data_IF_656958901107
#
_entry.id   IF_656958901107
#
_cell.length_a   1.000
_cell.length_b   1.000
_cell.length_c   1.000
_cell.angle_alpha   90.00
_cell.angle_beta   90.00
_cell.angle_gamma   90.00
#
_symmetry.space_group_name_H-M   'P 1'
#
loop_
_entity.id
_entity.type
_entity.pdbx_description
1 polymer ?
#
# COMPACT_ATOMS: atom_id res chain seq x y z
N UNK A 1 -2.74 7.57 -11.93
CA UNK A 1 -3.10 7.82 -10.13
C UNK A 1 -3.06 9.77 -10.04
N UNK A 2 -1.72 9.92 -9.88
CA UNK A 2 -1.36 11.57 -9.95
C UNK A 2 -2.35 12.20 -10.93
N UNK A 3 -2.61 12.41 -11.88
CA UNK A 3 -3.31 12.50 -12.93
C UNK A 3 -5.15 12.53 -12.68
N UNK A 4 -5.57 11.48 -11.89
CA UNK A 4 -6.50 11.39 -11.30
C UNK A 4 -6.96 12.53 -9.95
N UNK A 5 -5.97 12.91 -9.55
CA UNK A 5 -5.43 13.61 -8.01
C UNK A 5 -5.82 15.69 -8.28
N UNK A 6 -5.48 15.54 -10.04
CA UNK A 6 -5.42 16.68 -10.30
C UNK A 6 -6.56 17.13 -10.61
N UNK A 7 -7.67 16.19 -11.10
CA UNK A 7 -9.43 16.91 -11.33
C UNK A 7 -9.82 17.09 -10.28
N UNK A 8 -10.68 18.59 -9.71
CA UNK A 8 -11.51 18.91 -9.11
C UNK A 8 -12.98 18.12 -8.57
N UNK A 9 -13.40 17.09 -9.53
CA UNK A 9 -14.47 16.14 -9.66
C UNK A 9 -14.95 15.57 -8.27
N UNK A 10 -13.69 15.24 -7.31
CA UNK A 10 -13.76 14.54 -6.44
C UNK A 10 -14.42 15.19 -4.86
N UNK A 11 -15.00 14.70 -4.44
CA UNK A 11 -15.33 15.31 -2.57
C UNK A 11 -14.06 14.61 -1.94
N UNK A 12 -14.19 15.75 -1.16
CA UNK A 12 -13.21 15.68 0.14
C UNK A 12 -12.67 14.30 -0.02
N UNK A 13 -13.94 13.07 0.89
CA UNK A 13 -13.61 11.84 1.27
C UNK A 13 -12.89 11.05 0.03
N UNK A 14 -13.38 11.54 -1.41
CA UNK A 14 -12.76 10.98 -2.67
C UNK A 14 -11.23 11.21 -2.67
N UNK A 15 -10.94 12.29 -2.39
CA UNK A 15 -9.89 12.94 -2.45
C UNK A 15 -8.35 12.32 -1.37
N UNK A 16 -9.17 11.99 -0.27
CA UNK A 16 -8.30 11.24 0.90
C UNK A 16 -8.15 9.79 0.33
N UNK A 17 -9.05 9.56 0.15
CA UNK A 17 -8.72 8.22 -0.77
C UNK A 17 -7.70 7.74 -1.80
N UNK A 18 -7.97 8.57 -2.83
CA UNK A 18 -6.88 8.65 -3.69
C UNK A 18 -5.76 9.51 -3.08
N UNK A 19 -5.42 10.16 -1.86
CA UNK A 19 -4.17 10.29 -1.37
C UNK A 19 -3.58 9.12 -0.61
N UNK A 20 -4.99 8.08 0.01
CA UNK A 20 -3.88 6.88 0.70
C UNK A 20 -3.56 5.81 -0.13
N UNK A 21 -4.63 5.68 -1.14
CA UNK A 21 -4.46 5.03 -2.28
C UNK A 21 -2.86 4.88 -2.95
N UNK A 22 -2.65 6.44 -3.52
CA UNK A 22 -1.19 6.62 -3.93
C UNK A 22 -0.07 6.43 -2.95
N UNK A 23 -0.29 6.76 -1.51
CA UNK A 23 0.61 6.29 -0.62
C UNK A 23 1.01 4.93 -0.73
N UNK A 24 -0.05 3.95 -0.44
CA UNK A 24 -0.02 2.35 -0.09
C UNK A 24 0.82 2.08 -1.61
N UNK A 25 0.32 2.48 -2.19
CA UNK A 25 1.22 1.81 -3.64
C UNK A 25 3.01 2.76 -3.54
N UNK A 26 3.11 3.89 -3.39
CA UNK A 26 4.59 4.22 -3.32
C UNK A 26 5.37 3.69 -2.01
N UNK A 27 4.38 3.16 -0.81
CA UNK A 27 5.03 2.32 0.12
C UNK A 27 5.39 0.70 -0.53
N UNK A 28 4.86 0.52 -1.76
CA UNK A 28 5.28 -0.85 -2.03
C UNK A 28 4.43 -2.20 -1.32
N UNK A 29 2.98 -1.45 -0.50
CA UNK A 29 2.38 -2.43 -0.12
C UNK A 29 1.26 -3.07 -1.13
N UNK A 30 0.92 -2.96 -2.04
CA UNK A 30 0.16 -3.29 -3.24
C UNK A 30 1.06 -4.67 -3.83
N UNK A 31 0.26 -5.56 -4.08
CA UNK A 31 0.81 -6.61 -4.69
C UNK A 31 0.59 -6.49 -6.38
N UNK A 32 1.53 -6.49 -7.13
CA UNK A 32 1.67 -6.55 -8.28
C UNK A 32 0.90 -6.95 -9.01
N UNK A 33 -0.01 -8.07 -8.61
CA UNK A 33 -0.93 -8.78 -9.25
C UNK A 33 -2.47 -7.47 -9.64
N UNK A 34 -2.41 -7.03 -8.77
CA UNK A 34 -3.34 -5.88 -8.34
C UNK A 34 -3.04 -4.42 -9.10
N UNK A 35 -2.10 -4.34 -9.07
CA UNK A 35 -1.90 -3.08 -9.90
C UNK A 35 -1.83 -3.30 -11.66
N UNK A 36 -1.45 -4.94 -11.99
CA UNK A 36 -1.53 -5.08 -13.32
C UNK A 36 -3.11 -5.33 -13.85
N UNK A 37 -3.65 -5.89 -12.99
CA UNK A 37 -5.36 -6.26 -12.63
C UNK A 37 -6.17 -4.69 -13.18
N UNK A 38 -5.33 -3.85 -12.50
CA UNK A 38 -6.36 -2.27 -12.00
C UNK A 38 -5.84 -1.95 -13.70
N UNK A 39 -5.01 -1.86 -14.02
CA UNK A 39 -4.41 -1.75 -15.67
C UNK A 39 -5.10 -2.04 -16.55
N UNK A 40 -5.35 -3.66 -16.62
CA UNK A 40 -6.21 -3.86 -17.31
C UNK A 40 -7.49 -3.20 -17.61
N UNK A 41 -8.04 -3.37 -16.17
CA UNK A 41 -9.87 -2.88 -16.27
C UNK A 41 -9.57 -1.41 -16.53
N UNK A 42 -8.76 -0.74 -16.22
CA UNK A 42 -8.83 0.89 -16.69
C UNK A 42 -8.47 1.06 -17.77
N UNK A 43 -7.86 0.70 -19.36
CA UNK A 43 -7.31 0.11 -20.27
C UNK A 43 -8.75 0.67 -21.20
N UNK A 44 -8.37 1.87 -21.92
CA UNK A 44 -9.82 2.58 -23.00
C UNK A 44 -11.19 3.29 -22.13
N UNK A 45 -10.74 3.60 -20.73
CA UNK A 45 -11.77 4.35 -19.43
C UNK A 45 -11.25 5.72 -19.78
N UNK A 46 -11.96 6.68 -20.15
CA UNK A 46 -11.35 8.17 -20.20
C UNK A 46 -11.88 8.92 -19.22
N UNK A 47 -12.93 8.40 -18.27
CA UNK A 47 -13.63 9.27 -17.39
C UNK A 47 -12.75 8.82 -15.81
N UNK A 48 -12.00 10.19 -15.26
CA UNK A 48 -11.49 9.67 -13.80
C UNK A 48 -12.46 9.21 -12.77
N UNK A 49 -13.40 9.60 -12.90
CA UNK A 49 -14.50 9.39 -11.72
C UNK A 49 -14.62 7.34 -11.52
N UNK A 50 -15.41 7.11 -12.99
CA UNK A 50 -15.31 5.62 -13.35
C UNK A 50 -14.09 5.26 -13.07
N UNK A 51 -12.56 5.51 -13.27
CA UNK A 51 -11.16 4.89 -13.04
C UNK A 51 -11.36 4.68 -11.50
N UNK A 52 -11.52 5.90 -10.92
CA UNK A 52 -11.35 5.40 -8.85
C UNK A 52 -12.28 4.75 -8.57
N UNK A 53 -13.71 4.54 -9.15
CA UNK A 53 -14.56 3.69 -8.71
C UNK A 53 -14.39 1.90 -8.74
N UNK A 54 -13.44 1.79 -10.14
CA UNK A 54 -12.89 0.59 -10.45
C UNK A 54 -11.35 -0.16 -9.55
N UNK A 55 -10.47 1.17 -8.95
CA UNK A 55 -9.55 0.70 -8.27
C UNK A 55 -9.80 0.34 -7.37
N UNK A 56 -11.45 1.49 -6.74
CA UNK A 56 -11.80 0.75 -5.14
C UNK A 56 -12.26 -0.16 -5.38
N UNK A 57 -12.86 -0.92 -5.82
CA UNK A 57 -13.26 -2.12 -6.04
C UNK A 57 -12.69 -3.40 -6.22
N UNK A 58 -11.39 -2.93 -6.95
CA UNK A 58 -10.77 -3.82 -7.32
C UNK A 58 -9.39 -3.93 -5.80
N UNK A 59 -8.96 -2.60 -5.23
CA UNK A 59 -8.38 -3.07 -3.93
C UNK A 59 -8.95 -2.92 -2.90
N UNK A 60 -8.37 -4.57 -2.05
CA UNK A 60 -9.33 -4.69 -1.13
C UNK A 60 -8.92 -3.68 -0.28
N UNK A 61 -9.89 -3.01 0.97
CA UNK A 61 -10.15 -2.24 2.07
C UNK A 61 -9.01 -2.62 3.38
N UNK A 62 -8.50 -3.76 3.35
CA UNK A 62 -7.28 -4.17 3.97
C UNK A 62 -6.23 -3.30 3.29
N UNK A 63 -6.01 -2.99 2.17
CA UNK A 63 -4.76 -2.28 2.12
C UNK A 63 -4.73 -0.52 2.04
N UNK A 64 -6.17 -0.10 2.27
CA UNK A 64 -6.84 1.34 2.46
C UNK A 64 -6.87 1.52 4.40
N UNK A 65 -7.03 0.09 5.07
CA UNK A 65 -6.73 0.25 6.39
C UNK A 65 -5.36 0.60 6.79
N UNK A 66 -5.35 1.63 7.59
CA UNK A 66 -4.39 2.33 8.34
C UNK A 66 -3.97 0.93 8.83
N UNK A 67 -2.59 0.54 9.08
CA UNK A 67 -1.83 -0.94 9.12
C UNK A 67 -1.70 0.12 11.08
N UNK A 68 -2.62 -0.30 11.74
CA UNK A 68 -2.36 -0.08 13.47
C UNK A 68 -1.42 -0.76 13.54
N UNK A 69 -0.73 -1.43 12.58
CA UNK A 69 0.60 -1.61 12.88
C UNK A 69 2.06 -0.68 14.06
N UNK A 70 1.60 -0.75 15.27
CA UNK A 70 2.68 -0.25 16.00
C UNK A 70 3.39 0.80 15.89
N UNK A 71 2.63 2.09 16.36
CA UNK A 71 3.63 3.56 16.32
C UNK A 71 5.20 2.23 16.37
N UNK A 72 6.12 2.77 15.72
CA UNK A 72 7.57 2.73 15.85
C UNK A 72 8.13 2.83 17.00
N UNK A 73 7.75 1.58 18.06
CA UNK A 73 8.67 1.99 19.29
C UNK A 73 10.06 2.23 18.97
N UNK A 74 10.36 3.44 18.84
CA UNK A 74 11.57 4.26 18.79
C UNK A 74 12.62 3.09 19.71
N UNK A 75 13.06 1.49 18.81
CA UNK A 75 14.13 0.89 19.06
C UNK A 75 15.33 1.41 19.11
N UNK A 76 15.81 2.62 19.72
CA UNK A 76 16.60 3.61 20.18
C UNK A 76 17.52 2.87 21.22
N UNK A 77 17.18 1.22 21.37
CA UNK A 77 18.11 1.04 21.89
C UNK A 77 19.00 -0.58 21.66
N UNK A 78 20.20 -0.35 22.31
CA UNK A 78 21.48 -1.07 21.62
C UNK A 78 20.79 -2.65 21.47
N UNK A 79 20.54 -3.54 20.13
CA UNK A 79 20.12 -4.68 19.62
C UNK A 79 21.28 -5.66 20.15
N UNK A 80 21.51 -6.16 21.49
CA UNK A 80 22.26 -7.25 21.60
C UNK A 80 22.19 -8.37 20.87
N UNK A 81 22.44 -9.20 20.31
CA UNK A 81 22.23 -10.71 19.52
C UNK A 81 23.44 -11.56 20.37
N UNK A 82 22.29 -12.45 20.74
CA UNK A 82 23.12 -13.61 21.81
C UNK A 82 23.89 -14.33 20.84
N UNK A 83 24.91 -14.55 20.17
CA UNK A 83 25.06 -15.75 19.13
C UNK A 83 25.55 -17.02 19.62
N UNK A 84 25.53 -17.33 20.77
CA UNK A 84 25.50 -18.39 21.65
C UNK A 84 24.23 -19.27 21.45
N UNK A 85 23.20 -18.80 21.25
CA UNK A 85 21.85 -19.80 20.37
C UNK A 85 22.18 -20.22 19.38
N UNK A 86 22.96 -19.88 18.14
CA UNK A 86 22.75 -19.86 16.64
C UNK A 86 23.92 -21.10 16.85
N UNK A 87 25.11 -21.47 18.33
CA UNK A 87 26.18 -22.03 17.94
C UNK A 87 25.41 -23.86 17.56
N UNK A 88 24.77 -24.09 16.61
CA UNK A 88 24.44 -25.25 16.41
C UNK A 88 25.89 -26.11 16.33
N UNK A 89 26.31 -27.06 17.30
CA UNK A 89 27.45 -27.87 17.65
C UNK A 89 27.51 -28.60 15.95
N UNK A 90 28.46 -28.40 15.24
CA UNK A 90 28.82 -29.07 14.24
C UNK A 90 29.05 -30.44 14.25
N UNK A 91 28.19 -31.72 14.60
CA UNK A 91 28.40 -32.67 15.08
C UNK A 91 28.99 -33.30 13.72
N UNK A 92 30.54 -34.00 13.77
CA UNK A 92 31.08 -35.00 13.13
C UNK A 92 31.41 -34.17 11.88
#
# INVERSE_FOLDING_TARGET
LKAIRRNKTFTDGEEDLIKQMISTWEDGNIPSSISKEVLKEIKGIVDPVRIFYIIRDLLPEKYLEKRHGKKRTNLSGDTEIILSSYLQKGEV
#
